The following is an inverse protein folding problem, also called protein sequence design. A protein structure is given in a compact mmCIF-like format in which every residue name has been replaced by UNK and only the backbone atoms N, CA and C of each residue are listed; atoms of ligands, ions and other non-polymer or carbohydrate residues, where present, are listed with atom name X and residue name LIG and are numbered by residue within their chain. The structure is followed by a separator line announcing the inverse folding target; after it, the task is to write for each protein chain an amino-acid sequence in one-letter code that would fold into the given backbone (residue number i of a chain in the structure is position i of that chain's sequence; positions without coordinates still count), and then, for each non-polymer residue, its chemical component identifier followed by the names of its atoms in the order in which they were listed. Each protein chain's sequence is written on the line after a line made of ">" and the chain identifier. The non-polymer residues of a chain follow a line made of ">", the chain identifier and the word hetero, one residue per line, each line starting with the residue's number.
data_IF_234579298263
#
_entry.id   IF_234579298263
#
_cell.length_a   1.000
_cell.length_b   1.000
_cell.length_c   1.000
_cell.angle_alpha   90.00
_cell.angle_beta   90.00
_cell.angle_gamma   90.00
#
_symmetry.space_group_name_H-M   'P 1'
#
loop_
_entity.id
_entity.type
_entity.pdbx_description
1 polymer ?
#
# COMPACT_ATOMS: atom_id res chain seq x y z
N UNK A 1 -55.07 31.83 -20.00
CA UNK A 1 -53.68 31.32 -18.78
C UNK A 1 -53.26 30.32 -19.04
N UNK A 2 -51.94 30.59 -19.09
CA UNK A 2 -50.45 29.36 -19.20
C UNK A 2 -51.11 28.12 -18.35
N UNK A 3 -51.01 26.79 -19.11
CA UNK A 3 -51.25 25.64 -18.05
C UNK A 3 -49.52 25.26 -17.82
N UNK A 4 -48.93 25.13 -16.75
CA UNK A 4 -48.13 24.70 -15.86
C UNK A 4 -48.27 22.87 -15.67
N UNK A 5 -46.83 23.31 -15.36
CA UNK A 5 -47.09 21.17 -15.14
C UNK A 5 -47.66 20.75 -13.97
N UNK A 6 -48.25 19.27 -13.67
CA UNK A 6 -48.78 18.99 -12.36
C UNK A 6 -47.74 19.06 -11.51
N UNK A 7 -48.04 18.69 -9.91
CA UNK A 7 -47.14 18.54 -9.05
C UNK A 7 -47.90 18.04 -8.05
N UNK A 8 -49.04 17.15 -8.46
CA UNK A 8 -49.11 16.14 -7.04
C UNK A 8 -50.28 15.10 -7.35
N UNK A 9 -50.23 14.04 -6.48
CA UNK A 9 -50.70 12.77 -7.35
C UNK A 9 -52.63 13.07 -7.40
N UNK A 10 -52.98 14.12 -6.64
CA UNK A 10 -54.52 14.28 -6.83
C UNK A 10 -54.90 15.29 -7.77
N UNK A 11 -53.33 15.72 -8.37
CA UNK A 11 -53.56 16.91 -9.95
C UNK A 11 -53.80 15.71 -10.91
N UNK A 12 -53.05 14.97 -10.85
CA UNK A 12 -52.89 13.71 -11.88
C UNK A 12 -53.66 12.79 -11.59
N UNK A 13 -54.74 12.67 -11.24
CA UNK A 13 -56.04 11.73 -11.00
C UNK A 13 -57.00 12.30 -11.25
N UNK A 14 -57.22 13.94 -10.93
CA UNK A 14 -58.04 14.67 -11.91
C UNK A 14 -57.88 15.08 -13.42
N UNK A 15 -57.29 14.43 -13.63
CA UNK A 15 -56.48 14.43 -15.32
C UNK A 15 -58.39 13.61 -16.30
N UNK A 16 -59.15 14.84 -17.11
CA UNK A 16 -59.71 14.05 -17.21
C UNK A 16 -59.65 13.32 -18.46
N UNK A 17 -60.41 12.00 -18.51
CA UNK A 17 -59.96 10.84 -19.56
C UNK A 17 -61.07 10.72 -21.00
N UNK A 18 -62.40 10.91 -19.80
CA UNK A 18 -63.57 10.72 -21.25
C UNK A 18 -64.98 11.35 -20.48
N UNK A 19 -65.55 11.90 -21.19
CA UNK A 19 -66.96 11.90 -20.84
C UNK A 19 -68.03 11.45 -21.48
N UNK A 20 -68.99 10.53 -20.86
CA UNK A 20 -69.60 9.67 -21.11
C UNK A 20 -70.78 9.93 -21.81
N UNK A 21 -72.11 9.50 -22.39
CA UNK A 21 -73.27 9.98 -23.17
C UNK A 21 -74.00 10.80 -22.00
N UNK A 22 -74.02 9.65 -21.00
CA UNK A 22 -74.96 10.29 -19.53
C UNK A 22 -74.20 11.32 -18.90
N UNK A 23 -72.99 11.78 -19.51
CA UNK A 23 -73.02 13.40 -18.92
C UNK A 23 -71.81 12.97 -17.74
N UNK A 24 -71.61 11.55 -17.14
CA UNK A 24 -70.18 11.04 -16.70
C UNK A 24 -68.84 11.15 -16.73
N UNK A 25 -67.97 11.64 -15.71
CA UNK A 25 -66.83 11.79 -16.15
C UNK A 25 -65.88 11.16 -15.57
N UNK A 26 -64.68 10.39 -16.68
CA UNK A 26 -64.20 8.97 -16.12
C UNK A 26 -62.57 9.87 -16.26
N UNK A 27 -62.08 9.56 -15.13
CA UNK A 27 -60.95 10.46 -14.46
C UNK A 27 -59.70 9.27 -14.65
N UNK A 28 -58.45 10.15 -14.39
CA UNK A 28 -57.31 9.06 -14.47
C UNK A 28 -57.25 7.83 -13.54
N UNK A 29 -57.12 8.64 -12.34
CA UNK A 29 -57.81 7.65 -10.75
C UNK A 29 -58.96 6.74 -11.29
N UNK A 30 -59.70 6.61 -11.82
CA UNK A 30 -60.98 5.98 -11.99
C UNK A 30 -60.16 4.08 -12.33
N UNK A 31 -58.97 4.35 -13.81
CA UNK A 31 -58.17 3.39 -14.24
C UNK A 31 -56.89 3.23 -13.70
N UNK A 32 -56.63 4.00 -13.09
CA UNK A 32 -54.93 3.57 -12.65
C UNK A 32 -54.42 3.89 -11.43
N UNK A 33 -53.86 3.22 -10.34
CA UNK A 33 -53.44 3.69 -9.64
C UNK A 33 -52.33 4.84 -9.46
N UNK A 34 -52.59 5.83 -8.66
CA UNK A 34 -51.07 7.20 -8.89
C UNK A 34 -51.08 7.26 -7.31
N UNK A 35 -49.61 7.06 -7.73
CA UNK A 35 -48.98 7.02 -6.11
C UNK A 35 -47.08 7.53 -6.76
N UNK A 36 -46.60 7.99 -5.84
CA UNK A 36 -45.18 9.01 -5.75
C UNK A 36 -44.24 7.63 -5.39
N UNK A 37 -43.76 7.00 -7.04
CA UNK A 37 -42.92 5.98 -7.05
C UNK A 37 -41.26 6.24 -7.63
N UNK A 38 -40.45 4.92 -7.13
CA UNK A 38 -39.22 5.19 -7.95
C UNK A 38 -39.24 4.94 -9.23
N UNK A 39 -38.28 5.94 -10.35
CA UNK A 39 -38.44 5.46 -11.52
C UNK A 39 -37.83 4.07 -12.49
N UNK A 40 -37.18 3.27 -11.32
CA UNK A 40 -37.35 1.84 -11.29
C UNK A 40 -37.45 0.86 -10.18
N UNK A 41 -37.68 -0.30 -10.53
CA UNK A 41 -37.28 -1.22 -9.21
C UNK A 41 -36.64 -2.26 -9.15
N UNK A 42 -35.89 -2.32 -10.41
CA UNK A 42 -34.65 -3.13 -10.31
C UNK A 42 -34.02 -3.48 -9.29
N UNK A 43 -33.39 -2.22 -8.61
CA UNK A 43 -32.40 -2.51 -7.53
C UNK A 43 -32.76 -2.39 -6.50
N UNK A 44 -32.76 -3.69 -5.31
CA UNK A 44 -33.14 -2.93 -4.17
C UNK A 44 -31.88 -3.23 -3.14
N UNK A 45 -31.64 -2.43 -2.38
CA UNK A 45 -30.24 -2.37 -1.41
C UNK A 45 -31.04 -2.50 0.31
N UNK A 46 -30.06 -3.53 0.94
CA UNK A 46 -30.25 -3.44 2.16
C UNK A 46 -29.19 -3.38 2.87
N UNK A 47 -29.19 -2.81 4.19
CA UNK A 47 -27.79 -2.46 5.37
C UNK A 47 -27.76 -3.30 6.56
N UNK A 48 -27.39 -4.43 6.61
CA UNK A 48 -27.53 -5.19 7.90
C UNK A 48 -29.02 -5.47 8.06
N UNK A 49 -29.94 -5.91 6.74
CA UNK A 49 -30.97 -6.55 6.70
C UNK A 49 -32.03 -5.05 6.85
N UNK A 50 -31.75 -4.50 6.94
CA UNK A 50 -33.03 -3.17 7.22
C UNK A 50 -32.51 -2.51 5.55
N UNK A 51 -33.80 -1.24 4.99
CA UNK A 51 -33.99 -0.68 3.73
C UNK A 51 -33.06 0.03 4.11
N UNK A 52 -32.40 -0.16 2.74
CA UNK A 52 -31.16 1.31 2.36
C UNK A 52 -31.23 1.83 1.01
N UNK A 53 -30.15 2.94 0.88
CA UNK A 53 -30.02 3.38 -0.04
C UNK A 53 -28.42 3.48 -0.10
N UNK A 54 -28.02 3.80 -0.95
CA UNK A 54 -26.72 4.25 -0.91
C UNK A 54 -25.74 4.88 -2.77
N UNK A 55 -24.63 5.82 -2.46
CA UNK A 55 -24.08 6.29 -3.24
C UNK A 55 -22.48 5.49 -4.01
N UNK A 56 -22.25 4.79 -4.70
CA UNK A 56 -21.24 3.91 -5.20
C UNK A 56 -20.20 5.18 -5.67
N UNK A 57 -19.27 6.18 -5.14
CA UNK A 57 -18.45 7.20 -5.24
C UNK A 57 -16.97 6.86 -6.10
N UNK A 58 -16.62 6.74 -7.21
CA UNK A 58 -15.61 6.54 -7.82
C UNK A 58 -14.70 7.85 -7.53
N UNK A 59 -13.14 7.73 -7.01
CA UNK A 59 -12.33 9.09 -7.40
C UNK A 59 -12.27 8.98 -8.94
N UNK A 60 -11.97 10.79 -9.34
CA UNK A 60 -11.59 11.40 -10.05
C UNK A 60 -10.24 10.67 -10.44
N UNK A 61 -9.68 11.06 -11.96
CA UNK A 61 -8.49 10.90 -11.98
C UNK A 61 -7.76 11.80 -11.56
N UNK A 62 -6.64 11.91 -11.02
CA UNK A 62 -5.52 12.34 -9.60
C UNK A 62 -5.65 13.02 -9.10
N UNK A 63 -6.89 12.69 -8.49
CA UNK A 63 -7.52 13.40 -7.16
C UNK A 63 -7.31 12.38 -5.91
N UNK A 64 -7.18 13.23 -5.14
CA UNK A 64 -6.41 12.39 -3.71
C UNK A 64 -7.63 11.68 -3.24
N UNK A 65 -7.31 10.77 -2.67
CA UNK A 65 -8.17 9.72 -2.12
C UNK A 65 -8.51 9.99 -1.12
N UNK A 66 -7.55 10.47 0.11
CA UNK A 66 -7.77 11.32 1.48
C UNK A 66 -8.34 12.10 1.60
N UNK A 67 -8.26 12.97 0.68
CA UNK A 67 -8.96 14.68 1.01
C UNK A 67 -10.15 14.00 0.42
N UNK A 68 -10.62 13.51 -0.92
CA UNK A 68 -11.73 13.61 -1.16
C UNK A 68 -12.71 12.80 -0.39
N UNK A 69 -12.22 12.01 0.11
CA UNK A 69 -13.23 10.94 1.34
C UNK A 69 -13.46 12.06 2.19
N UNK A 70 -12.25 13.15 2.91
CA UNK A 70 -12.21 14.04 4.08
C UNK A 70 -13.65 15.30 3.21
N UNK A 71 -13.24 15.37 2.34
CA UNK A 71 -14.14 16.28 2.00
C UNK A 71 -15.94 15.65 1.66
N UNK A 72 -15.86 14.25 0.86
CA UNK A 72 -16.59 13.83 1.23
C UNK A 72 -17.46 13.80 2.69
N UNK A 73 -17.03 13.65 3.61
CA UNK A 73 -17.67 13.24 5.02
C UNK A 73 -18.17 14.79 5.29
N UNK A 74 -17.12 15.97 5.17
CA UNK A 74 -17.75 17.16 5.65
C UNK A 74 -18.90 17.70 5.05
N UNK A 75 -18.79 17.26 3.67
CA UNK A 75 -20.38 17.73 3.16
C UNK A 75 -21.41 16.94 3.42
N UNK A 76 -21.39 15.53 3.53
CA UNK A 76 -22.34 14.94 4.43
C UNK A 76 -22.70 15.44 6.01
N UNK A 77 -21.94 15.88 6.45
CA UNK A 77 -21.84 16.36 8.10
C UNK A 77 -22.58 17.33 8.19
N UNK A 78 -22.80 18.46 6.61
CA UNK A 78 -23.69 19.04 6.75
C UNK A 78 -25.28 19.02 6.34
N UNK A 79 -25.41 18.12 6.33
CA UNK A 79 -26.87 17.56 5.60
C UNK A 79 -27.35 17.08 6.52
N UNK A 80 -26.51 16.16 7.43
CA UNK A 80 -27.10 15.39 8.74
C UNK A 80 -28.08 16.11 9.39
N UNK A 81 -28.27 17.44 9.41
CA UNK A 81 -28.84 18.11 10.72
C UNK A 81 -30.22 18.41 10.22
N UNK A 82 -30.35 18.07 8.83
CA UNK A 82 -31.66 18.65 7.89
C UNK A 82 -32.46 17.01 7.28
N UNK A 83 -31.66 15.79 8.22
CA UNK A 83 -32.88 14.47 8.01
C UNK A 83 -33.88 14.34 8.74
N UNK A 84 -34.62 13.84 8.15
CA UNK A 84 -35.41 13.32 8.18
C UNK A 84 -35.44 12.33 9.67
N UNK A 85 -36.60 12.21 10.66
CA UNK A 85 -36.19 11.16 12.15
C UNK A 85 -35.99 9.44 11.83
N UNK A 86 -34.87 9.40 11.88
CA UNK A 86 -34.95 8.00 11.89
C UNK A 86 -33.62 7.69 10.21
N UNK A 87 -33.40 8.65 10.12
CA UNK A 87 -32.11 8.48 8.83
C UNK A 87 -30.94 8.70 9.21
N UNK A 88 -29.98 7.48 8.93
CA UNK A 88 -28.71 7.33 9.69
C UNK A 88 -27.77 7.45 8.42
N UNK A 89 -26.78 8.02 8.05
CA UNK A 89 -25.60 7.60 6.97
C UNK A 89 -24.79 6.54 7.98
N UNK A 90 -24.17 5.66 6.93
CA UNK A 90 -22.98 4.73 7.25
C UNK A 90 -22.05 4.53 6.12
N UNK A 91 -20.55 3.90 6.68
CA UNK A 91 -20.05 3.76 5.54
C UNK A 91 -19.78 2.58 4.91
N UNK A 92 -20.23 1.18 4.66
CA UNK A 92 -20.29 -0.08 4.70
C UNK A 92 -19.04 -0.09 3.49
N UNK A 93 -18.16 0.51 2.83
CA UNK A 93 -17.18 0.07 2.09
C UNK A 93 -16.47 1.67 1.65
N UNK A 94 -15.37 1.39 2.21
CA UNK A 94 -14.30 2.69 2.51
C UNK A 94 -12.98 2.20 2.00
N UNK A 95 -12.17 2.52 0.92
CA UNK A 95 -10.61 2.01 1.40
C UNK A 95 -9.98 3.10 1.75
N UNK A 96 -10.24 3.95 2.48
CA UNK A 96 -9.29 5.26 2.85
C UNK A 96 -8.36 5.08 4.14
N UNK A 97 -9.07 4.03 4.74
CA UNK A 97 -8.70 3.63 6.02
C UNK A 97 -7.76 2.57 5.67
N UNK A 98 -7.63 1.79 4.79
CA UNK A 98 -6.05 0.81 4.46
C UNK A 98 -4.73 1.87 3.88
N UNK A 99 -5.83 2.59 3.04
CA UNK A 99 -4.26 3.43 2.26
C UNK A 99 -3.66 4.55 3.49
N UNK A 100 -4.77 4.87 4.38
CA UNK A 100 -4.12 6.13 5.37
C UNK A 100 -3.16 4.78 6.55
N UNK A 101 -3.45 3.42 7.38
CA UNK A 101 -2.47 3.13 7.60
C UNK A 101 -1.64 2.06 7.16
N UNK A 102 -1.82 1.45 5.43
CA UNK A 102 -0.45 1.67 4.73
C UNK A 102 0.48 2.82 4.47
N UNK A 103 0.01 3.94 4.15
CA UNK A 103 1.20 5.48 4.77
C UNK A 103 2.07 5.00 5.91
N UNK A 104 0.88 5.07 6.77
CA UNK A 104 1.51 5.20 8.34
C UNK A 104 2.56 4.14 8.97
N UNK A 105 2.17 2.80 8.24
CA UNK A 105 3.09 2.00 8.82
C UNK A 105 4.45 2.16 7.87
N UNK A 106 4.49 2.11 6.64
CA UNK A 106 5.37 2.76 5.51
C UNK A 106 6.48 3.47 6.63
N UNK A 107 5.72 4.78 6.80
CA UNK A 107 6.58 5.80 7.36
C UNK A 107 7.21 5.61 8.78
N UNK A 108 6.42 4.42 9.09
CA UNK A 108 6.94 3.95 10.99
C UNK A 108 8.36 3.05 10.44
N UNK A 109 7.99 2.21 9.26
CA UNK A 109 9.30 1.42 8.74
C UNK A 109 10.50 1.95 8.69
N UNK A 110 10.17 3.45 7.64
CA UNK A 110 11.28 4.61 7.63
C UNK A 110 12.12 4.68 8.87
N UNK A 111 11.25 5.25 10.00
CA UNK A 111 11.61 5.85 11.36
C UNK A 111 12.91 4.57 11.49
N UNK A 112 11.74 3.45 11.71
CA UNK A 112 12.47 2.28 12.74
C UNK A 112 13.74 1.76 11.73
N UNK A 113 14.13 1.70 10.29
CA UNK A 113 15.01 2.28 9.46
C UNK A 113 16.16 3.13 9.89
N UNK A 114 15.92 3.97 9.85
CA UNK A 114 16.83 5.04 10.21
C UNK A 114 16.95 5.23 11.92
N UNK A 115 16.47 4.62 12.57
CA UNK A 115 17.09 4.06 14.22
C UNK A 115 17.80 3.00 13.76
N UNK A 116 17.00 1.95 13.41
CA UNK A 116 18.46 0.69 13.14
C UNK A 116 19.83 0.88 12.88
N UNK A 117 19.75 2.00 11.38
CA UNK A 117 20.92 2.74 10.56
C UNK A 117 22.15 3.27 11.79
N UNK A 118 21.32 3.89 13.04
CA UNK A 118 22.18 4.47 13.95
C UNK A 118 22.34 3.97 14.79
N UNK A 119 21.68 2.73 15.10
CA UNK A 119 22.39 1.59 16.63
C UNK A 119 23.33 1.13 15.90
N UNK A 120 23.67 0.50 14.38
CA UNK A 120 24.60 -0.22 13.81
C UNK A 120 25.59 0.69 13.66
N UNK A 121 24.99 1.44 13.05
CA UNK A 121 26.53 2.77 13.10
C UNK A 121 27.33 3.70 14.76
N UNK A 122 26.26 3.51 15.54
CA UNK A 122 26.97 3.54 16.71
C UNK A 122 27.71 2.28 17.42
N UNK A 123 27.41 1.41 17.00
CA UNK A 123 27.92 -0.13 17.46
C UNK A 123 29.27 0.16 17.29
N UNK A 124 29.33 0.31 15.50
CA UNK A 124 30.75 0.06 14.47
C UNK A 124 31.75 1.82 14.94
N UNK A 125 30.97 2.75 14.75
CA UNK A 125 31.78 3.72 15.15
C UNK A 125 32.12 4.03 16.42
N UNK A 126 31.01 3.80 17.32
CA UNK A 126 31.09 4.06 18.97
C UNK A 126 31.32 5.49 19.34
N UNK A 127 30.72 6.76 18.52
CA UNK A 127 30.44 8.31 18.06
C UNK A 127 29.54 8.82 17.82
N UNK A 128 28.89 9.49 18.64
CA UNK A 128 27.63 10.11 18.40
C UNK A 128 27.67 10.77 17.32
N UNK A 129 28.64 11.75 16.88
CA UNK A 129 28.69 12.34 16.09
C UNK A 129 29.26 12.06 14.50
N UNK A 130 29.84 11.14 14.54
CA UNK A 130 29.67 10.43 13.35
C UNK A 130 28.56 9.60 12.69
N UNK A 131 27.99 9.12 13.56
CA UNK A 131 26.56 8.35 13.64
C UNK A 131 25.64 9.49 13.26
N UNK A 132 25.42 10.54 13.23
CA UNK A 132 24.66 11.56 13.28
C UNK A 132 24.67 11.78 11.44
N UNK A 133 26.18 11.43 11.12
CA UNK A 133 26.33 11.88 9.68
C UNK A 133 25.28 11.18 8.03
N UNK A 134 25.72 9.78 8.65
CA UNK A 134 24.20 8.82 7.65
C UNK A 134 22.74 9.31 8.50
N UNK A 135 22.50 9.53 9.39
CA UNK A 135 21.32 9.47 9.91
C UNK A 135 20.79 11.33 9.50
N UNK A 136 21.75 12.17 9.33
CA UNK A 136 21.00 13.39 8.39
C UNK A 136 21.00 13.24 6.98
N UNK A 137 21.68 12.28 6.43
CA UNK A 137 21.96 12.43 4.98
C UNK A 137 20.78 11.59 4.37
N UNK A 138 20.16 10.48 4.91
CA UNK A 138 19.31 9.58 4.41
C UNK A 138 17.77 10.37 4.33
N UNK A 139 17.73 11.35 5.22
CA UNK A 139 16.43 12.26 5.33
C UNK A 139 16.56 13.17 4.17
N UNK A 140 17.73 13.81 3.67
CA UNK A 140 18.07 14.89 2.96
C UNK A 140 17.62 14.17 1.21
N UNK A 141 17.93 12.66 1.26
CA UNK A 141 17.60 12.13 0.16
C UNK A 141 16.56 11.87 -0.13
N UNK A 142 15.70 11.17 1.12
CA UNK A 142 14.14 10.74 0.94
C UNK A 142 13.29 12.01 0.53
N UNK A 143 13.87 13.26 1.01
CA UNK A 143 12.55 14.30 0.63
C UNK A 143 13.36 15.02 -0.66
N UNK A 144 14.21 15.01 -0.97
CA UNK A 144 14.49 14.96 -2.10
C UNK A 144 13.82 14.25 -3.05
N UNK A 145 14.32 12.79 -3.03
CA UNK A 145 13.45 11.99 -3.93
C UNK A 145 11.65 12.19 -3.71
N UNK A 146 11.16 13.13 -3.00
CA UNK A 146 9.87 13.27 -3.34
C UNK A 146 9.48 14.53 -4.17
N UNK A 147 10.37 15.03 -4.14
CA UNK A 147 10.23 16.93 -4.96
C UNK A 147 10.56 16.11 -6.02
N UNK A 148 11.33 15.25 -6.71
CA UNK A 148 11.70 14.48 -7.85
C UNK A 148 10.51 13.30 -8.80
N UNK A 149 9.61 13.06 -7.37
CA UNK A 149 8.66 12.57 -7.88
C UNK A 149 7.31 13.24 -8.11
N UNK A 150 7.57 14.39 -7.25
CA UNK A 150 6.32 15.68 -7.73
C UNK A 150 6.64 16.06 -8.89
N UNK A 151 7.92 16.25 -9.27
CA UNK A 151 8.25 17.13 -11.03
C UNK A 151 7.91 16.10 -12.08
N UNK A 152 8.01 14.95 -11.74
CA UNK A 152 7.32 13.84 -12.90
C UNK A 152 5.79 13.41 -12.57
N UNK A 153 5.23 14.20 -11.88
CA UNK A 153 3.84 13.89 -11.93
C UNK A 153 3.39 12.57 -10.97
N UNK A 154 4.73 11.85 -10.03
CA UNK A 154 4.20 10.83 -9.30
C UNK A 154 3.48 11.59 -8.09
N UNK A 155 2.24 10.14 -7.83
CA UNK A 155 1.73 10.69 -6.10
C UNK A 155 2.36 9.79 -5.11
N UNK A 156 2.29 10.16 -4.16
CA UNK A 156 2.26 9.05 -2.85
C UNK A 156 1.29 7.75 -2.52
N UNK A 157 2.12 6.58 -3.22
CA UNK A 157 1.22 5.44 -3.55
C UNK A 157 2.13 4.50 -2.53
N UNK A 158 1.24 3.24 -2.33
CA UNK A 158 2.00 1.97 -1.85
C UNK A 158 3.48 1.92 -2.54
N UNK A 159 3.10 1.69 -4.20
CA UNK A 159 4.45 0.95 -4.68
C UNK A 159 5.65 2.23 -4.70
N UNK A 160 5.69 3.29 -4.85
CA UNK A 160 6.47 4.46 -4.64
C UNK A 160 6.90 4.35 -2.85
N UNK A 161 6.12 4.09 -2.20
CA UNK A 161 6.62 4.19 -0.68
C UNK A 161 7.31 3.24 -0.51
N UNK A 162 7.15 2.16 -0.95
CA UNK A 162 7.50 0.34 -0.92
C UNK A 162 9.20 0.33 -1.56
N UNK A 163 9.54 1.58 -3.02
CA UNK A 163 10.35 1.93 -3.56
C UNK A 163 11.59 2.70 -2.45
N UNK A 164 10.88 3.41 -2.02
CA UNK A 164 11.42 4.29 -0.90
C UNK A 164 12.31 3.14 0.18
N UNK A 165 11.28 2.45 0.67
CA UNK A 165 12.33 1.30 1.80
C UNK A 165 13.34 0.44 1.01
N UNK A 166 13.06 0.40 0.22
CA UNK A 166 13.95 -0.79 -0.81
C UNK A 166 14.78 0.06 -0.97
N UNK A 167 15.27 1.30 -1.32
CA UNK A 167 15.94 2.16 -1.73
C UNK A 167 16.60 2.76 -0.35
N UNK A 168 16.44 2.64 0.46
CA UNK A 168 17.20 3.21 2.06
C UNK A 168 18.53 2.05 2.24
N UNK A 169 18.57 0.82 1.85
CA UNK A 169 19.86 0.14 2.36
C UNK A 169 20.52 0.63 0.69
N UNK A 170 20.31 0.99 -0.04
CA UNK A 170 20.91 1.58 -1.08
C UNK A 170 21.78 3.13 -0.65
N UNK A 171 20.76 4.10 0.08
CA UNK A 171 20.96 4.96 0.71
C UNK A 171 21.95 5.03 2.16
N UNK A 172 21.78 4.61 2.37
CA UNK A 172 22.20 4.48 3.61
C UNK A 172 23.83 3.85 3.75
N UNK A 173 24.11 3.15 2.76
CA UNK A 173 25.34 2.53 2.18
C UNK A 173 26.97 3.28 1.74
N UNK A 174 25.91 4.65 0.75
CA UNK A 174 26.42 5.36 0.34
C UNK A 174 27.12 6.44 1.28
N UNK A 175 25.86 6.58 2.17
CA UNK A 175 26.62 7.87 3.56
C UNK A 175 27.34 7.17 4.71
N UNK A 176 27.37 5.59 4.66
CA UNK A 176 28.25 4.98 5.87
C UNK A 176 29.72 4.86 4.93
N UNK A 177 29.84 4.28 3.56
CA UNK A 177 30.81 4.02 3.00
C UNK A 177 31.82 5.39 3.05
N UNK A 178 31.31 6.47 2.94
CA UNK A 178 32.06 7.86 3.07
C UNK A 178 32.49 8.61 4.61
N UNK A 179 31.52 7.74 5.60
CA UNK A 179 32.24 8.09 6.94
C UNK A 179 32.91 6.99 7.36
N UNK A 180 32.82 5.90 6.60
CA UNK A 180 33.97 4.84 7.26
C UNK A 180 34.92 4.82 7.10
N UNK A 181 35.21 5.35 5.69
CA UNK A 181 36.26 5.70 4.93
C UNK A 181 37.33 6.63 5.28
N UNK A 182 36.80 7.23 5.82
CA UNK A 182 37.36 8.91 6.40
C UNK A 182 37.72 8.44 7.67
N UNK A 183 36.81 7.97 8.47
CA UNK A 183 37.27 7.11 9.68
C UNK A 183 38.70 6.21 10.08
N UNK A 184 38.82 5.38 8.87
CA UNK A 184 40.00 4.76 8.52
C UNK A 184 40.82 5.40 8.16
N UNK A 185 40.74 6.15 7.28
CA UNK A 185 41.68 6.92 7.28
C UNK A 185 42.84 8.41 7.83
N UNK A 186 41.80 8.22 9.14
CA UNK A 186 42.09 9.02 10.04
C UNK A 186 43.22 8.42 11.25
N UNK A 187 42.44 7.40 11.41
CA UNK A 187 43.18 5.60 12.03
C UNK A 187 44.11 5.22 11.71
N UNK A 188 44.40 4.89 10.71
CA UNK A 188 45.63 4.18 10.00
C UNK A 188 46.48 5.28 9.71
N UNK A 189 46.17 6.74 9.57
CA UNK A 189 47.26 8.13 8.80
C UNK A 189 47.58 8.96 10.05
N UNK A 190 46.93 9.38 11.08
CA UNK A 190 46.31 10.20 11.89
C UNK A 190 46.43 11.73 11.74
N UNK A 191 45.48 11.61 10.31
CA UNK A 191 45.05 12.96 9.68
C UNK A 191 44.38 13.72 10.15
N UNK A 192 44.12 14.93 10.35
CA UNK A 192 42.76 15.84 10.56
C UNK A 192 41.72 15.15 9.82
N UNK A 193 40.66 15.62 10.34
CA UNK A 193 39.40 15.61 9.56
C UNK A 193 39.22 16.10 8.53
N UNK A 194 39.32 17.15 8.04
CA UNK A 194 39.39 17.82 7.35
C UNK A 194 40.37 17.39 5.90
N UNK A 195 41.78 16.87 6.19
CA UNK A 195 42.69 16.37 5.27
C UNK A 195 42.00 14.99 4.68
N UNK A 196 42.56 14.15 6.05
CA UNK A 196 41.43 12.96 5.94
C UNK A 196 40.40 12.85 4.79
N UNK A 197 39.12 13.92 4.99
CA UNK A 197 38.23 13.78 4.36
C UNK A 197 38.64 13.79 3.00
N UNK A 198 39.56 14.66 2.14
CA UNK A 198 39.69 15.17 0.91
C UNK A 198 40.43 13.95 0.76
N UNK A 199 41.05 13.24 1.07
CA UNK A 199 42.25 12.08 0.75
C UNK A 199 40.94 11.02 0.42
N UNK A 200 40.12 10.62 1.71
CA UNK A 200 39.03 9.33 1.41
C UNK A 200 38.10 9.81 0.33
N UNK A 201 38.34 11.09 -0.10
CA UNK A 201 36.70 11.03 -1.14
C UNK A 201 37.63 10.97 -2.69
N UNK A 202 39.35 11.20 -2.43
CA UNK A 202 39.72 11.33 -3.72
C UNK A 202 39.88 9.44 -4.02
N UNK A 203 39.83 8.61 -3.36
CA UNK A 203 39.52 7.34 -2.83
C UNK A 203 38.61 6.82 -3.53
N UNK A 204 37.52 7.24 -2.97
CA UNK A 204 36.01 6.21 -3.23
C UNK A 204 35.28 6.98 -3.99
N UNK A 205 35.34 8.79 -4.59
CA UNK A 205 34.37 9.32 -5.61
C UNK A 205 34.32 8.67 -6.79
N UNK A 206 35.26 8.21 -7.30
CA UNK A 206 34.98 7.17 -8.90
C UNK A 206 34.28 6.13 -8.64
N UNK A 207 34.43 5.28 -7.46
CA UNK A 207 33.63 3.96 -7.21
C UNK A 207 32.01 4.60 -7.01
N UNK A 208 31.89 5.88 -5.98
CA UNK A 208 30.43 5.66 -6.11
C UNK A 208 29.44 6.16 -7.16
N UNK A 209 30.40 7.20 -8.07
CA UNK A 209 29.97 7.56 -9.22
C UNK A 209 29.68 5.88 -9.83
N UNK A 210 30.41 5.25 -10.32
CA UNK A 210 30.12 4.13 -11.03
C UNK A 210 28.92 3.19 -10.57
N UNK A 211 29.11 2.94 -8.79
CA UNK A 211 27.65 2.19 -8.46
C UNK A 211 26.73 2.81 -8.80
N UNK A 212 26.53 4.35 -9.14
CA UNK A 212 25.15 4.99 -9.16
C UNK A 212 24.93 4.57 -10.67
N UNK A 213 26.01 4.46 -11.53
CA UNK A 213 25.81 4.14 -13.06
C UNK A 213 25.26 2.72 -13.03
N UNK A 214 25.62 1.95 -12.39
CA UNK A 214 25.64 0.22 -12.70
C UNK A 214 24.36 -0.19 -11.83
N UNK A 215 23.72 0.76 -10.94
CA UNK A 215 22.20 0.38 -10.39
C UNK A 215 21.37 0.87 -11.22
N UNK A 216 21.80 2.47 -11.66
CA UNK A 216 20.89 3.07 -13.05
C UNK A 216 20.71 2.17 -14.20
N UNK A 217 21.65 1.27 -14.82
CA UNK A 217 21.72 0.49 -15.71
C UNK A 217 20.81 -1.21 -15.08
N UNK A 218 20.64 -0.96 -14.36
CA UNK A 218 19.83 -2.50 -13.63
C UNK A 218 18.30 -1.41 -13.60
N UNK A 219 18.40 -0.86 -13.07
CA UNK A 219 16.96 -0.54 -12.46
C UNK A 219 16.17 0.40 -13.76
N UNK A 220 17.16 1.14 -14.50
CA UNK A 220 16.07 2.04 -15.44
C UNK A 220 15.41 1.05 -16.58
N UNK A 221 15.78 0.21 -17.23
CA UNK A 221 15.65 -0.86 -18.04
C UNK A 221 14.07 -1.16 -17.47
N UNK A 222 13.98 -1.10 -16.60
CA UNK A 222 12.28 -1.60 -16.01
C UNK A 222 11.26 -0.30 -15.91
N UNK A 223 11.88 0.39 -16.19
CA UNK A 223 10.61 1.48 -17.07
C UNK A 223 10.21 1.55 -17.90
N UNK A 224 11.06 0.36 -18.83
CA UNK A 224 10.20 0.26 -20.33
C UNK A 224 9.30 -1.19 -20.58
N UNK A 225 9.01 -1.41 -19.65
CA UNK A 225 8.09 -2.78 -19.76
C UNK A 225 6.58 -1.83 -20.14
N UNK A 226 6.48 -2.41 -20.94
CA UNK A 226 4.39 -2.34 -21.24
C UNK A 226 3.61 -2.79 -20.75
N UNK A 227 2.52 -2.15 -20.93
CA UNK A 227 1.33 -2.81 -20.36
C UNK A 227 1.36 -2.35 -18.80
N UNK A 228 0.43 -2.89 -18.16
CA UNK A 228 -0.69 -2.65 -16.74
C UNK A 228 1.20 -2.76 -16.05
N UNK A 229 1.57 -4.17 -16.09
CA UNK A 229 2.77 -4.55 -15.65
C UNK A 229 3.82 -3.29 -15.46
N UNK A 230 3.93 -2.76 -16.74
CA UNK A 230 4.87 -1.38 -16.87
C UNK A 230 4.94 -1.07 -16.16
N UNK A 231 3.46 0.06 -15.99
CA UNK A 231 3.20 1.07 -15.05
C UNK A 231 3.59 0.83 -13.57
N UNK A 232 3.49 -0.17 -13.50
CA UNK A 232 3.62 -0.62 -11.78
C UNK A 232 5.55 -1.09 -11.46
N UNK A 233 6.02 -1.87 -12.63
CA UNK A 233 7.80 -1.29 -12.77
C UNK A 233 8.26 -0.10 -12.40
N UNK A 234 7.40 1.30 -13.41
CA UNK A 234 8.14 2.44 -13.65
C UNK A 234 8.06 2.92 -12.14
N UNK A 235 7.04 2.92 -11.40
CA UNK A 235 6.82 3.01 -9.80
C UNK A 235 7.92 3.29 -9.14
N UNK A 236 8.34 1.83 -9.34
CA UNK A 236 9.92 1.55 -8.47
C UNK A 236 10.33 2.27 -8.98
N UNK A 237 11.23 1.98 -10.43
CA UNK A 237 11.95 2.08 -11.17
C UNK A 237 12.49 3.63 -11.12
N UNK A 238 11.80 4.55 -11.22
CA UNK A 238 11.71 5.97 -11.17
C UNK A 238 11.98 6.19 -9.29
N UNK A 239 11.52 5.88 -8.55
CA UNK A 239 11.55 5.89 -6.94
C UNK A 239 13.27 5.66 -6.62
N UNK A 240 13.62 4.87 -7.45
CA UNK A 240 15.08 4.15 -6.64
C UNK A 240 15.88 4.63 -7.40
N UNK A 241 15.95 4.80 -9.06
CA UNK A 241 17.14 6.01 -9.65
C UNK A 241 16.93 7.24 -9.11
N UNK A 242 15.70 7.48 -8.63
CA UNK A 242 15.90 9.01 -8.20
C UNK A 242 16.36 9.24 -6.72
N UNK A 243 15.99 8.33 -6.44
CA UNK A 243 16.85 8.24 -4.50
C UNK A 243 18.77 7.88 -4.77
N UNK A 244 18.69 6.91 -6.05
CA UNK A 244 20.10 6.48 -5.98
C UNK A 244 21.12 8.05 -6.53
N UNK A 245 20.35 8.64 -7.56
CA UNK A 245 21.26 10.00 -8.06
C UNK A 245 21.09 11.22 -7.25
N UNK A 246 20.24 11.42 -6.43
CA UNK A 246 20.26 12.01 -5.11
C UNK A 246 21.27 12.00 -4.03
N UNK A 247 20.99 9.89 -3.65
CA UNK A 247 22.02 9.86 -3.11
C UNK A 247 23.82 10.19 -3.24
N UNK A 248 24.09 9.92 -4.51
CA UNK A 248 25.23 10.42 -4.72
C UNK A 248 25.78 11.04 -4.60
N UNK A 249 25.04 12.43 -5.00
CA UNK A 249 25.10 13.99 -5.04
C UNK A 249 25.08 14.26 -3.36
N UNK A 250 24.35 14.00 -2.24
CA UNK A 250 24.52 13.87 -1.16
C UNK A 250 25.84 13.55 -0.78
N UNK A 251 26.03 12.64 -1.14
CA UNK A 251 27.21 11.43 -0.74
C UNK A 251 28.76 12.70 -1.24
N UNK A 252 28.47 13.12 -2.35
CA UNK A 252 29.89 14.26 -3.09
C UNK A 252 29.49 15.46 -2.93
N UNK A 253 28.64 15.78 -1.89
CA UNK A 253 28.42 16.96 -1.57
C UNK A 253 28.26 17.10 -0.24
N UNK A 254 27.46 17.09 0.45
CA UNK A 254 26.90 16.97 1.82
C UNK A 254 27.87 16.00 3.04
N UNK A 255 27.31 14.42 2.61
CA UNK A 255 28.41 13.99 3.60
C UNK A 255 29.69 14.46 3.92
N UNK A 256 30.74 15.00 2.88
CA UNK A 256 32.29 15.13 2.79
C UNK A 256 32.57 16.40 3.57
N UNK A 257 31.72 17.29 3.48
CA UNK A 257 31.38 18.12 4.36
C UNK A 257 31.06 18.52 6.01
N UNK A 258 29.80 17.46 5.88
CA UNK A 258 29.47 17.08 7.67
C UNK A 258 31.01 16.21 8.12
N UNK A 259 31.77 15.60 7.20
CA UNK A 259 32.56 14.80 8.04
C UNK A 259 33.88 15.42 8.54
N UNK A 260 34.38 16.23 7.52
CA UNK A 260 35.19 17.16 7.80
C UNK A 260 34.73 18.64 9.23
N UNK A 261 33.52 18.70 9.09
CA UNK A 261 33.08 19.55 10.40
C UNK A 261 32.81 18.48 11.62
N UNK A 262 32.34 17.34 11.76
CA UNK A 262 31.46 16.86 12.65
C UNK A 262 32.35 15.77 13.20
N UNK A 263 33.23 15.34 12.73
CA UNK A 263 34.12 13.96 13.03
C UNK A 263 35.66 14.45 14.01
N UNK A 264 35.42 14.37 14.82
CA UNK A 264 36.44 14.23 15.88
C UNK A 264 38.17 13.59 14.80
N UNK A 265 39.35 14.45 15.59
CA UNK A 265 40.46 13.54 15.16
C UNK A 265 40.69 11.88 15.84
N UNK A 266 41.28 11.11 15.01
CA UNK A 266 41.67 9.89 15.72
C UNK A 266 42.70 9.60 15.84
N UNK A 267 43.91 9.30 16.90
CA UNK A 267 45.23 9.11 16.69
C UNK A 267 45.67 8.00 15.99
N UNK A 268 46.47 8.41 15.11
CA UNK A 268 46.81 7.10 14.20
C UNK A 268 46.87 5.72 15.68
N UNK A 269 46.72 4.86 14.64
CA UNK A 269 46.62 3.42 15.52
C UNK A 269 45.80 3.18 16.44
N UNK A 270 44.61 3.78 16.67
CA UNK A 270 43.55 3.62 17.67
C UNK A 270 42.53 3.50 16.81
N UNK A 271 42.28 1.94 17.02
CA UNK A 271 41.06 1.16 16.32
C UNK A 271 39.79 0.44 17.48
N UNK A 272 40.16 1.70 18.84
CA UNK A 272 39.30 1.49 20.17
C UNK A 272 39.72 -0.21 20.86
N UNK A 273 40.53 -0.38 20.62
CA UNK A 273 40.65 -2.10 21.28
C UNK A 273 41.19 -1.61 22.52
N UNK A 274 41.98 -0.70 22.75
CA UNK A 274 41.72 -0.16 24.37
C UNK A 274 40.96 0.28 25.40
N UNK A 275 39.92 0.62 24.59
CA UNK A 275 38.36 1.06 25.11
C UNK A 275 38.16 -0.10 26.04
N UNK A 276 37.71 0.14 27.64
CA UNK A 276 36.53 -0.24 28.60
C UNK A 276 35.59 -0.60 28.06
N UNK A 277 34.82 -2.20 29.09
CA UNK A 277 33.50 -2.25 28.85
C UNK A 277 33.51 -2.96 27.15
N UNK A 278 31.98 -3.05 27.15
CA UNK A 278 31.01 -3.79 25.88
C UNK A 278 31.77 -3.13 24.68
N UNK A 279 32.30 -1.82 24.25
CA UNK A 279 32.74 -1.39 22.86
C UNK A 279 34.02 -2.14 22.53
N UNK A 280 34.71 -2.05 23.76
CA UNK A 280 36.19 -2.39 23.52
C UNK A 280 36.50 -4.25 23.55
N UNK A 281 34.95 -4.67 24.42
CA UNK A 281 35.38 -6.37 23.65
C UNK A 281 35.23 -6.13 22.30
N UNK A 282 34.14 -5.86 21.75
CA UNK A 282 33.26 -5.79 20.31
C UNK A 282 34.59 -5.39 19.90
N UNK A 283 35.32 -4.14 19.67
CA UNK A 283 36.53 -3.85 18.84
C UNK A 283 37.45 -5.49 18.38
N UNK A 284 37.77 -5.63 19.84
CA UNK A 284 38.97 -6.82 19.81
C UNK A 284 38.09 -7.99 19.25
N UNK A 285 37.29 -8.66 19.27
CA UNK A 285 36.27 -9.56 18.67
C UNK A 285 35.90 -9.39 16.85
N UNK A 286 35.88 -7.98 17.17
CA UNK A 286 35.67 -7.60 15.02
C UNK A 286 37.07 -8.14 14.77
N UNK A 287 38.09 -7.32 15.23
CA UNK A 287 39.62 -7.17 14.93
C UNK A 287 40.14 -8.71 14.55
N UNK A 288 40.00 -9.51 15.66
CA UNK A 288 40.09 -10.91 15.28
C UNK A 288 39.29 -11.39 14.49
N UNK A 289 38.05 -10.96 14.05
CA UNK A 289 37.56 -11.88 13.05
C UNK A 289 37.81 -11.20 11.50
N UNK A 290 38.01 -10.17 11.80
CA UNK A 290 39.21 -9.68 9.90
C UNK A 290 39.84 -10.40 9.93
N UNK A 291 40.77 -10.57 10.70
CA UNK A 291 42.11 -11.38 10.80
C UNK A 291 41.30 -12.81 10.14
N UNK A 292 40.65 -13.39 11.01
CA UNK A 292 40.49 -14.81 10.68
C UNK A 292 39.28 -14.69 9.29
N UNK A 293 39.21 -13.65 8.65
CA UNK A 293 38.17 -13.89 7.23
C UNK A 293 39.10 -13.61 6.18
N UNK A 294 40.49 -12.81 6.70
CA UNK A 294 41.05 -12.00 5.61
C UNK A 294 42.28 -13.60 5.65
N UNK A 295 42.51 -14.27 6.83
CA UNK A 295 43.36 -16.12 6.44
C UNK A 295 42.29 -17.03 5.72
N UNK A 296 41.30 -17.13 6.13
CA UNK A 296 40.01 -17.48 5.38
C UNK A 296 39.94 -17.66 4.26
N UNK A 297 39.91 -16.21 3.48
CA UNK A 297 40.32 -15.73 1.82
C UNK A 297 41.26 -16.56 1.29
N UNK A 298 42.45 -15.67 2.30
CA UNK A 298 43.81 -16.28 1.60
C UNK A 298 44.01 -17.90 1.14
N UNK A 299 43.38 -18.98 1.93
CA UNK A 299 43.09 -19.77 2.44
C UNK A 299 42.19 -20.26 0.54
N UNK A 300 41.29 -19.76 0.53
CA UNK A 300 40.39 -19.74 -0.64
C UNK A 300 41.07 -19.49 -1.98
N UNK A 301 41.91 -18.35 -1.90
CA UNK A 301 42.52 -17.82 -2.91
C UNK A 301 43.90 -19.08 -3.47
N UNK A 302 44.39 -20.01 -2.69
CA UNK A 302 45.16 -20.45 -2.88
C UNK A 302 44.70 -22.37 -3.28
N UNK A 303 43.08 -21.98 -2.96
CA UNK A 303 42.43 -23.20 -3.46
C UNK A 303 40.77 -23.03 -4.51
N UNK A 304 41.06 -22.28 -5.77
CA UNK A 304 39.95 -21.53 -6.04
C UNK A 304 39.39 -22.44 -7.26
N UNK A 305 39.56 -23.62 -7.39
CA UNK A 305 38.96 -24.99 -8.56
C UNK A 305 37.56 -25.20 -7.49
N UNK A 306 38.08 -25.47 -6.17
CA UNK A 306 36.89 -25.60 -5.14
C UNK A 306 35.65 -25.32 -5.41
N UNK A 307 36.13 -23.62 -5.13
CA UNK A 307 35.04 -22.53 -5.49
C UNK A 307 34.56 -22.07 -6.27
N UNK A 308 35.44 -22.48 -7.57
CA UNK A 308 34.31 -22.52 -8.76
C UNK A 308 33.49 -23.35 -9.12
N UNK A 309 33.48 -25.18 -8.42
CA UNK A 309 32.35 -25.79 -8.65
C UNK A 309 31.25 -25.36 -7.80
N UNK A 310 31.80 -25.28 -6.29
CA UNK A 310 30.67 -24.65 -5.58
C UNK A 310 29.95 -23.53 -5.88
N UNK A 311 30.86 -22.71 -6.59
CA UNK A 311 29.98 -21.75 -7.69
C UNK A 311 28.87 -22.09 -8.24
N UNK A 312 29.25 -22.73 -9.51
CA UNK A 312 28.46 -23.81 -10.63
C UNK A 312 27.71 -24.48 -9.89
N UNK A 313 27.78 -24.98 -8.52
CA UNK A 313 26.19 -25.85 -7.80
C UNK A 313 25.17 -24.26 -7.17
N UNK A 314 26.10 -23.44 -7.15
CA UNK A 314 25.19 -22.34 -6.79
C UNK A 314 23.79 -21.50 -8.02
N UNK A 315 24.90 -21.76 -8.90
CA UNK A 315 24.02 -21.15 -10.25
C UNK A 315 22.91 -21.94 -10.73
N UNK A 316 23.17 -23.95 -10.98
CA UNK A 316 22.29 -24.33 -10.90
C UNK A 316 21.28 -24.78 -10.02
N UNK A 317 21.72 -24.40 -8.65
CA UNK A 317 20.32 -24.31 -7.74
C UNK A 317 19.87 -23.11 -8.06
N UNK A 318 20.19 -21.72 -7.93
CA UNK A 318 19.31 -20.49 -8.81
C UNK A 318 18.86 -21.21 -9.72
N UNK A 319 19.14 -21.71 -10.63
CA UNK A 319 18.22 -21.87 -11.67
C UNK A 319 17.25 -23.05 -11.50
N UNK A 320 17.47 -23.80 -10.51
CA UNK A 320 16.29 -25.13 -10.82
C UNK A 320 15.07 -24.23 -9.55
N UNK A 321 15.66 -23.43 -8.52
CA UNK A 321 14.64 -22.92 -7.77
C UNK A 321 13.60 -21.56 -8.56
N UNK A 322 14.61 -21.03 -9.46
CA UNK A 322 14.18 -20.24 -9.95
C UNK A 322 12.61 -20.40 -11.26
N UNK A 323 12.97 -21.98 -11.69
CA UNK A 323 11.98 -22.20 -12.41
C UNK A 323 10.55 -22.99 -11.68
N UNK A 324 11.06 -23.35 -10.39
CA UNK A 324 9.84 -23.87 -9.51
C UNK A 324 9.42 -22.94 -8.95
N UNK A 325 9.69 -21.82 -8.88
CA UNK A 325 9.06 -20.74 -7.91
C UNK A 325 8.21 -20.30 -8.62
N UNK A 326 6.85 -20.36 -7.97
CA UNK A 326 5.54 -20.05 -8.97
C UNK A 326 5.01 -18.21 -9.07
N UNK A 327 5.44 -17.57 -9.92
CA UNK A 327 4.81 -16.39 -10.08
C UNK A 327 3.63 -15.95 -10.07
N UNK A 328 3.42 -14.64 -9.26
CA UNK A 328 2.05 -13.79 -8.81
C UNK A 328 2.67 -12.51 -9.11
N UNK A 329 1.29 -11.46 -9.24
CA UNK A 329 1.67 -10.30 -9.63
C UNK A 329 2.15 -9.06 -8.58
N UNK A 330 0.75 -9.08 -7.84
CA UNK A 330 0.72 -8.43 -6.43
C UNK A 330 0.52 -9.55 -5.11
N UNK A 331 0.45 -9.54 -4.26
CA UNK A 331 -0.08 -10.36 -3.09
C UNK A 331 -1.16 -9.83 -2.73
N UNK A 332 -2.17 -10.53 -2.26
CA UNK A 332 -3.67 -10.16 -1.91
C UNK A 332 -3.69 -9.92 -0.35
N UNK A 333 -4.50 -8.69 -0.01
CA UNK A 333 -3.84 -7.79 1.09
C UNK A 333 -5.31 -7.78 1.96
N UNK A 334 -5.61 -7.86 3.76
CA UNK A 334 -6.95 -7.68 3.98
C UNK A 334 -7.34 -6.18 4.04
N UNK A 335 -7.67 -5.89 3.06
CA UNK A 335 -8.30 -4.18 2.80
C UNK A 335 -9.10 -4.12 3.53
N UNK A 336 -9.72 -4.88 4.43
CA UNK A 336 -10.71 -4.53 5.88
C UNK A 336 -12.30 -4.88 4.88
N UNK A 337 -12.31 -4.91 3.69
CA UNK A 337 -13.52 -5.23 2.97
C UNK A 337 -13.41 -6.27 1.94
N UNK A 338 -14.28 -6.60 1.49
CA UNK A 338 -14.44 -7.82 0.61
C UNK A 338 -15.34 -7.99 -0.44
N UNK A 339 -16.11 -8.65 -1.06
CA UNK A 339 -17.47 -8.78 -2.05
C UNK A 339 -17.72 -9.88 -1.95
N UNK A 340 -19.02 -10.44 -1.84
CA UNK A 340 -19.52 -11.45 -2.62
C UNK A 340 -20.62 -11.18 -3.32
N UNK A 341 -20.42 -12.17 -4.29
CA UNK A 341 -20.98 -12.54 -5.50
C UNK A 341 -22.08 -13.52 -5.52
N UNK A 342 -23.98 -13.03 -6.07
CA UNK A 342 -24.83 -13.82 -5.67
C UNK A 342 -25.34 -13.95 -7.30
N UNK A 343 -25.12 -14.86 -8.19
CA UNK A 343 -25.88 -15.14 -9.60
C UNK A 343 -26.39 -16.32 -9.19
N UNK A 344 -27.82 -16.04 -9.80
CA UNK A 344 -28.77 -17.31 -9.85
C UNK A 344 -29.09 -17.56 -11.70
N UNK A 345 -29.39 -18.72 -11.71
CA UNK A 345 -30.11 -19.26 -13.33
C UNK A 345 -30.42 -18.43 -13.92
N UNK A 346 -30.49 -18.04 -15.55
CA UNK A 346 -31.35 -16.72 -15.74
C UNK A 346 -32.61 -17.19 -15.84
N UNK A 347 -33.61 -16.00 -16.01
CA UNK A 347 -35.10 -15.95 -15.47
C UNK A 347 -35.22 -16.38 -14.09
N UNK A 348 -34.14 -16.17 -13.04
CA UNK A 348 -34.74 -16.23 -11.61
C UNK A 348 -35.35 -14.74 -11.45
N UNK A 349 -36.44 -14.88 -10.47
CA UNK A 349 -37.09 -13.41 -9.99
C UNK A 349 -35.79 -12.67 -8.83
N UNK A 350 -35.87 -11.24 -9.26
CA UNK A 350 -36.00 -10.64 -7.81
C UNK A 350 -36.07 -10.99 -6.34
N UNK A 351 -36.95 -11.51 -5.83
CA UNK A 351 -37.59 -12.08 -4.95
C UNK A 351 -36.87 -13.57 -4.81
N UNK A 352 -36.84 -14.41 -5.89
CA UNK A 352 -35.36 -15.13 -5.69
C UNK A 352 -33.99 -14.81 -5.12
N UNK A 353 -33.54 -13.77 -5.69
CA UNK A 353 -32.31 -13.33 -5.42
C UNK A 353 -32.35 -12.88 -4.05
N UNK A 354 -32.88 -11.94 -3.34
CA UNK A 354 -33.62 -11.69 -2.37
C UNK A 354 -33.27 -12.46 -1.05
N UNK A 355 -34.02 -13.68 -1.01
CA UNK A 355 -33.94 -14.73 -0.42
C UNK A 355 -32.65 -15.74 0.09
N UNK A 356 -31.79 -15.49 -1.35
CA UNK A 356 -30.29 -15.75 -1.69
C UNK A 356 -29.25 -14.88 -0.84
N UNK A 357 -29.71 -13.83 -0.64
CA UNK A 357 -29.14 -12.36 -0.46
C UNK A 357 -29.28 -12.23 1.61
N UNK A 358 -30.46 -12.02 1.84
CA UNK A 358 -30.93 -12.61 3.24
C UNK A 358 -30.02 -13.71 4.19
N UNK A 359 -29.97 -14.59 3.11
CA UNK A 359 -28.95 -16.37 3.93
C UNK A 359 -28.01 -15.69 4.12
N UNK A 360 -27.37 -15.16 2.77
CA UNK A 360 -25.94 -14.47 3.12
C UNK A 360 -25.27 -13.69 3.79
N UNK A 361 -26.11 -12.56 3.99
CA UNK A 361 -26.23 -11.75 5.30
C UNK A 361 -26.60 -12.63 6.65
N UNK A 362 -27.37 -13.07 6.82
CA UNK A 362 -27.44 -13.76 7.99
C UNK A 362 -26.13 -14.71 8.51
N UNK A 363 -25.40 -15.13 7.10
CA UNK A 363 -24.72 -16.31 7.42
C UNK A 363 -23.43 -14.89 8.46
N UNK A 364 -23.37 -13.87 7.53
CA UNK A 364 -21.92 -13.11 8.25
C UNK A 364 -22.38 -12.12 9.25
N UNK A 365 -23.48 -12.22 9.85
CA UNK A 365 -24.00 -11.09 10.81
C UNK A 365 -23.75 -11.94 11.85
N UNK A 366 -24.57 -13.75 11.70
CA UNK A 366 -24.17 -14.62 12.99
C UNK A 366 -23.16 -15.40 13.13
N UNK A 367 -22.51 -16.09 12.07
CA UNK A 367 -21.55 -16.99 12.30
C UNK A 367 -19.80 -16.59 11.94
N UNK A 368 -20.32 -14.92 11.31
CA UNK A 368 -18.38 -14.30 11.68
C UNK A 368 -18.70 -12.86 12.00
N UNK A 369 -19.99 -12.77 13.41
CA UNK A 369 -19.86 -11.66 13.77
C UNK A 369 -18.62 -11.38 14.70
N UNK A 370 -17.89 -12.00 14.76
CA UNK A 370 -16.96 -11.04 15.89
C UNK A 370 -15.46 -10.61 14.32
N UNK A 371 -15.84 -10.99 13.45
CA UNK A 371 -14.75 -10.10 11.88
C UNK A 371 -15.95 -9.17 11.38
N UNK A 372 -17.33 -9.56 10.82
CA UNK A 372 -17.97 -8.78 9.98
C UNK A 372 -18.37 -7.43 11.50
N UNK A 373 -18.43 -6.10 10.35
CA UNK A 373 -18.79 -5.05 11.35
C UNK A 373 -20.30 -4.88 10.13
N UNK A 374 -20.60 -5.20 9.09
CA UNK A 374 -21.66 -4.72 8.47
C UNK A 374 -21.46 -5.17 6.82
N UNK A 375 -22.77 -5.41 6.53
CA UNK A 375 -23.37 -6.13 5.19
C UNK A 375 -24.16 -5.07 4.10
N UNK A 376 -23.77 -4.88 3.04
CA UNK A 376 -24.75 -3.98 2.06
C UNK A 376 -24.93 -4.62 1.32
N UNK A 377 -26.20 -5.00 1.46
CA UNK A 377 -26.41 -6.08 0.17
C UNK A 377 -27.19 -5.58 -1.06
N UNK A 378 -26.89 -5.92 -2.36
CA UNK A 378 -27.71 -4.87 -3.83
C UNK A 378 -28.17 -5.75 -4.61
N UNK A 379 -29.82 -6.20 -4.37
CA UNK A 379 -30.01 -6.78 -5.44
C UNK A 379 -30.32 -6.41 -7.06
N UNK A 380 -30.22 -6.78 -7.82
CA UNK A 380 -30.22 -6.51 -9.22
C UNK A 380 -29.23 -5.91 -9.70
N UNK A 381 -27.77 -5.77 -9.19
CA UNK A 381 -26.95 -5.06 -9.50
C UNK A 381 -25.64 -6.32 -9.25
N UNK A 382 -24.86 -6.73 -10.19
CA UNK A 382 -23.66 -7.14 -9.86
C UNK A 382 -22.62 -6.57 -11.43
N UNK A 383 -21.18 -6.93 -10.96
CA UNK A 383 -20.32 -6.37 -12.05
C UNK A 383 -20.62 -7.27 -13.33
N UNK A 384 -20.82 -8.57 -13.49
CA UNK A 384 -21.31 -9.09 -14.88
C UNK A 384 -22.58 -8.08 -15.92
N UNK A 385 -22.90 -7.28 -14.70
CA UNK A 385 -24.13 -6.80 -15.73
C UNK A 385 -25.65 -6.33 -14.10
N UNK A 386 -26.36 -6.11 -14.65
CA UNK A 386 -27.95 -5.54 -14.38
C UNK A 386 -28.92 -7.25 -14.64
N UNK A 387 -29.64 -7.43 -13.39
CA UNK A 387 -30.55 -8.32 -13.71
C UNK A 387 -31.47 -9.09 -12.64
N UNK A 388 -32.85 -8.80 -12.81
CA UNK A 388 -33.51 -9.44 -11.10
C UNK A 388 -32.35 -11.02 -10.82
N UNK A 389 -31.75 -11.78 -11.69
CA UNK A 389 -31.60 -13.27 -11.03
C UNK A 389 -29.61 -12.56 -10.90
N UNK A 390 -28.86 -11.16 -10.64
CA UNK A 390 -28.06 -10.87 -10.13
C UNK A 390 -27.78 -10.23 -9.00
N UNK A 391 -27.42 -10.64 -7.53
CA UNK A 391 -26.84 -9.49 -6.44
C UNK A 391 -25.37 -9.48 -6.37
N UNK A 392 -24.99 -8.46 -5.35
CA UNK A 392 -23.98 -8.18 -4.74
C UNK A 392 -23.54 -8.04 -3.42
N UNK A 393 -22.97 -8.34 -2.58
CA UNK A 393 -22.75 -8.16 -1.28
C UNK A 393 -21.52 -7.48 -0.82
N UNK A 394 -21.68 -6.43 -0.53
CA UNK A 394 -20.40 -5.72 -0.08
C UNK A 394 -20.11 -5.66 1.42
N UNK A 395 -19.06 -6.89 1.90
CA UNK A 395 -18.94 -6.94 3.56
C UNK A 395 -18.16 -6.27 3.78
N UNK A 396 -17.94 -4.97 4.83
CA UNK A 396 -16.77 -4.02 5.65
C UNK A 396 -16.43 -5.18 7.02
N UNK A 397 -15.51 -5.75 7.28
CA UNK A 397 -14.66 -6.11 8.55
C UNK A 397 -14.60 -5.33 9.44
N UNK A 398 -14.30 -5.68 10.57
CA UNK A 398 -14.10 -4.89 11.87
C UNK A 398 -12.70 -4.79 11.93
N UNK A 399 -11.96 -3.59 12.30
CA UNK A 399 -10.30 -3.35 12.71
C UNK A 399 -9.66 -4.38 12.32
N UNK A 400 -8.66 -4.06 11.63
CA UNK A 400 -7.29 -5.68 12.10
C UNK A 400 -7.29 -5.82 13.61
N UNK A 401 -6.88 -4.72 14.26
CA UNK A 401 -6.85 -4.92 15.79
C UNK A 401 -7.57 -5.70 16.72
N UNK A 402 -8.94 -5.73 16.27
CA UNK A 402 -10.39 -6.61 16.88
C UNK A 402 -10.27 -7.84 15.97
N UNK A 403 -9.33 -7.83 14.81
CA UNK A 403 -8.82 -9.34 13.99
C UNK A 403 -7.75 -10.44 14.35
N UNK A 404 -6.74 -10.82 15.56
CA UNK A 404 -6.16 -11.37 15.51
C UNK A 404 -5.84 -12.68 14.83
N UNK A 405 -5.06 -13.49 14.32
CA UNK A 405 -4.88 -14.18 13.64
C UNK A 405 -5.31 -14.87 12.01
N UNK A 406 -4.61 -15.53 11.78
CA UNK A 406 -4.67 -15.96 10.27
C UNK A 406 -6.10 -16.12 10.06
N UNK A 407 -7.07 -16.67 11.08
CA UNK A 407 -8.52 -17.31 10.95
C UNK A 407 -9.15 -16.17 10.60
N UNK A 408 -8.88 -15.10 11.06
CA UNK A 408 -9.38 -13.80 11.26
C UNK A 408 -9.48 -12.82 10.41
N UNK A 409 -8.56 -13.33 9.07
CA UNK A 409 -8.24 -11.86 7.48
C UNK A 409 -9.06 -12.56 6.63
N UNK A 410 -9.07 -11.77 5.67
CA UNK A 410 -10.27 -12.00 4.48
C UNK A 410 -9.90 -13.45 3.87
N UNK A 411 -8.78 -13.89 3.84
CA UNK A 411 -8.38 -15.09 3.21
C UNK A 411 -9.66 -16.15 3.55
N UNK A 412 -9.31 -16.48 4.72
CA UNK A 412 -10.00 -17.57 6.04
C UNK A 412 -11.00 -17.83 6.17
N UNK A 413 -11.97 -16.17 6.29
CA UNK A 413 -13.13 -15.75 6.03
C UNK A 413 -13.92 -16.17 4.95
N UNK A 414 -13.31 -15.98 4.40
CA UNK A 414 -13.84 -16.09 2.38
C UNK A 414 -14.23 -17.33 2.17
N UNK A 415 -13.09 -18.20 2.29
CA UNK A 415 -12.58 -19.83 2.17
C UNK A 415 -14.16 -20.21 3.19
N UNK A 416 -14.23 -19.82 4.37
CA UNK A 416 -15.56 -20.65 5.23
C UNK A 416 -16.98 -20.35 4.82
N UNK A 417 -16.60 -19.07 4.58
CA UNK A 417 -18.13 -18.62 3.56
C UNK A 417 -17.81 -18.95 2.37
N UNK A 418 -17.64 -18.90 1.29
CA UNK A 418 -17.98 -19.66 0.27
C UNK A 418 -17.67 -21.73 -0.05
N UNK A 419 -17.11 -21.89 1.29
CA UNK A 419 -17.49 -23.34 1.73
C UNK A 419 -19.10 -23.61 2.27
N UNK A 420 -19.51 -22.08 3.15
CA UNK A 420 -20.31 -22.90 3.53
C UNK A 420 -21.75 -22.47 2.17
N UNK A 421 -21.46 -21.54 1.41
CA UNK A 421 -23.00 -21.30 0.55
C UNK A 421 -22.65 -22.05 -0.83
N UNK A 422 -21.76 -23.35 -0.68
CA UNK A 422 -21.95 -23.92 -1.51
C UNK A 422 -22.92 -24.80 -1.06
N UNK A 423 -23.54 -24.78 0.02
CA UNK A 423 -25.03 -25.29 0.11
C UNK A 423 -25.94 -25.15 -0.19
N UNK A 424 -26.29 -23.64 -0.75
CA UNK A 424 -27.32 -22.83 -0.79
C UNK A 424 -27.46 -23.44 -2.64
N UNK A 425 -29.09 -23.68 -2.55
CA UNK A 425 -29.45 -24.26 -3.79
C UNK A 425 -29.39 -22.90 -5.00
N UNK A 426 -29.32 -23.66 -6.32
CA UNK A 426 -29.92 -22.80 -7.65
C UNK A 426 -29.43 -21.14 -7.35
N UNK A 427 -28.65 -21.31 -6.67
CA UNK A 427 -27.32 -19.93 -7.15
C UNK A 427 -25.74 -20.62 -6.51
N UNK A 428 -25.06 -19.50 -7.65
CA UNK A 428 -23.48 -19.47 -7.62
C UNK A 428 -23.28 -18.53 -6.57
N UNK A 429 -22.98 -18.67 -5.37
CA UNK A 429 -22.43 -17.38 -4.24
C UNK A 429 -21.02 -18.08 -4.41
N UNK A 430 -20.22 -16.56 -4.60
CA UNK A 430 -18.75 -16.52 -4.84
C UNK A 430 -17.82 -15.44 -4.29
N UNK A 431 -16.95 -15.90 -3.39
CA UNK A 431 -15.64 -14.24 -3.70
C UNK A 431 -15.63 -13.90 -4.84
N UNK A 432 -15.62 -12.31 -4.66
CA UNK A 432 -14.85 -11.24 -5.56
C UNK A 432 -13.41 -10.73 -4.78
#
# INVERSE_FOLDING_TARGET
>A
MLRTRLTSTEEFGKILLKVNQDGSRVLLRDVAKIELGGENYDIIAEFNGQPASGLGIKLATGANALDTAAAIRAELAKMEPFFPSGLKIVYPYDTTPFVKISIHEVVKTLVEAIILVFLVMYLFLQNFRATLIPTIAVPVVLLGTFAVLAAFGFSINTLTMFGMVLAIGLLVDDAIVVVENVERVMAEEGLPPKEATRKSMGQIQGALVGIAMVLSAVFVPMAFFGGSTGAIYRQFSITIVSAMALSVLVALILTPALCATMLKPIAKGDHGEGKKGFFGWFNRMFEKSTHHYTDSVGGILRSTGRYLVLYLIIVVGMAYLFVRLPSSFLPDEDQGVFMTMVQLPAGATQERTQKVLNEVTNYYLTKEKNNVESVFAVNGFGFAGRGQNTGIAFVSLKDWADRPGEENKVEAITMRATRAFSQIKDAMVFRL
#
